data_IF_748079066770
#
_entry.id   IF_748079066770
#
_cell.length_a   1.000
_cell.length_b   1.000
_cell.length_c   1.000
_cell.angle_alpha   90.00
_cell.angle_beta   90.00
_cell.angle_gamma   90.00
#
_symmetry.space_group_name_H-M   'P 1'
#
loop_
_entity.id
_entity.type
_entity.pdbx_description
1 polymer ?
#
# COMPACT_ATOMS: atom_id res chain seq x y z
N UNK A 1 9.51 -1.79 -19.68
CA UNK A 1 8.56 -2.58 -18.46
C UNK A 1 7.26 -1.27 -18.49
N UNK A 2 6.10 -1.61 -18.57
CA UNK A 2 4.72 -0.91 -18.07
C UNK A 2 4.62 -1.12 -16.90
N UNK A 3 4.69 -0.17 -15.74
CA UNK A 3 3.99 -0.39 -14.35
C UNK A 3 2.41 0.23 -14.49
N UNK A 4 1.83 -0.51 -13.62
CA UNK A 4 0.21 -0.10 -13.43
C UNK A 4 -0.39 -0.51 -12.36
N UNK A 5 -0.71 0.73 -11.35
CA UNK A 5 -1.24 0.24 -10.08
C UNK A 5 -2.49 1.40 -9.92
N UNK A 6 -3.12 1.52 -8.97
CA UNK A 6 -3.68 2.71 -8.60
C UNK A 6 -3.07 4.02 -7.99
N UNK A 7 -2.00 4.56 -8.78
CA UNK A 7 -1.19 6.13 -8.97
C UNK A 7 -2.00 6.53 -9.30
N UNK A 8 -1.30 8.19 -9.20
CA UNK A 8 -1.70 9.72 -9.56
C UNK A 8 -3.71 9.80 -9.14
N UNK A 9 -3.69 9.21 -8.15
CA UNK A 9 -4.80 10.00 -7.32
C UNK A 9 -4.55 10.62 -6.12
N UNK A 10 -3.59 10.96 -5.44
CA UNK A 10 -3.54 11.50 -4.56
C UNK A 10 -3.35 10.79 -3.23
N UNK A 11 -3.33 9.70 -3.21
CA UNK A 11 -3.46 8.50 -2.02
C UNK A 11 -2.27 7.78 -2.04
N UNK A 12 -1.10 8.45 -0.97
CA UNK A 12 -0.13 9.03 -0.91
C UNK A 12 0.38 7.12 -0.44
N UNK A 13 -0.36 5.95 -0.11
CA UNK A 13 0.09 4.66 0.22
C UNK A 13 0.00 4.17 -1.14
N UNK A 14 -0.73 4.57 -2.06
CA UNK A 14 -0.75 3.76 -3.63
C UNK A 14 0.58 4.63 -3.98
N UNK A 15 1.17 5.99 -3.89
CA UNK A 15 2.62 6.63 -4.28
C UNK A 15 3.87 6.04 -3.94
N UNK A 16 3.50 5.38 -2.63
CA UNK A 16 4.44 4.36 -2.23
C UNK A 16 5.03 3.73 -2.45
N UNK A 17 3.79 2.88 -2.86
CA UNK A 17 3.46 1.42 -4.23
C UNK A 17 4.84 1.50 -4.96
N UNK A 18 4.18 2.45 -5.70
CA UNK A 18 4.79 2.98 -7.04
C UNK A 18 6.20 3.53 -6.33
N UNK A 19 7.09 4.02 -5.75
CA UNK A 19 7.89 4.51 -5.38
C UNK A 19 8.96 2.81 -4.81
N UNK A 20 8.10 2.58 -4.09
CA UNK A 20 9.53 1.49 -3.98
C UNK A 20 9.35 0.16 -5.01
N UNK A 21 8.46 0.15 -5.63
CA UNK A 21 8.72 -0.71 -6.78
C UNK A 21 9.87 -0.24 -7.79
N UNK A 22 9.44 1.14 -8.07
CA UNK A 22 10.68 2.15 -9.04
C UNK A 22 11.92 1.52 -8.29
N UNK A 23 12.45 2.10 -7.20
CA UNK A 23 14.03 1.61 -6.29
C UNK A 23 14.12 0.15 -6.40
N UNK A 24 12.85 -0.57 -6.03
CA UNK A 24 13.04 -1.70 -6.39
C UNK A 24 13.57 -2.25 -7.52
N UNK A 25 12.99 -1.95 -8.51
CA UNK A 25 13.35 -2.67 -10.52
C UNK A 25 14.91 -1.93 -10.23
N UNK A 26 15.28 -0.70 -9.84
CA UNK A 26 16.25 -0.49 -10.36
C UNK A 26 17.31 -1.13 -9.18
N UNK A 27 16.76 -1.67 -8.14
CA UNK A 27 18.21 -2.25 -7.58
C UNK A 27 18.61 -3.64 -8.05
N UNK A 28 17.60 -4.16 -9.29
CA UNK A 28 17.61 -5.71 -9.79
C UNK A 28 18.16 -5.19 -11.28
N UNK A 29 18.79 -4.05 -11.44
CA UNK A 29 19.07 -4.02 -12.74
C UNK A 29 18.11 -3.13 -13.84
N UNK A 30 17.14 -2.84 -13.87
CA UNK A 30 16.23 -2.34 -14.54
C UNK A 30 16.35 -0.87 -14.57
N UNK A 31 16.62 -0.31 -15.56
CA UNK A 31 16.75 1.44 -15.94
C UNK A 31 15.73 2.01 -15.91
N UNK A 32 15.94 3.35 -15.40
CA UNK A 32 14.21 4.06 -15.62
C UNK A 32 14.28 4.74 -16.85
N UNK A 33 15.01 4.68 -17.76
CA UNK A 33 14.30 4.40 -19.04
C UNK A 33 13.72 3.38 -19.77
N UNK A 34 13.82 2.42 -19.15
CA UNK A 34 13.03 1.02 -19.34
C UNK A 34 11.79 0.86 -18.69
N UNK A 35 11.27 1.95 -17.75
CA UNK A 35 10.08 1.75 -16.96
C UNK A 35 9.32 3.13 -17.50
N UNK A 36 7.97 2.55 -17.99
CA UNK A 36 6.79 3.67 -18.11
C UNK A 36 5.55 3.23 -16.99
N UNK A 37 4.88 4.21 -17.29
CA UNK A 37 3.71 4.03 -15.75
C UNK A 37 2.30 4.47 -16.14
N UNK A 38 1.43 3.82 -16.48
CA UNK A 38 -0.03 3.89 -16.53
C UNK A 38 -0.67 4.64 -15.07
N UNK A 39 -0.86 6.09 -15.14
CA UNK A 39 -0.95 6.88 -14.52
C UNK A 39 -2.39 7.83 -14.40
N UNK A 40 -3.17 8.29 -13.52
CA UNK A 40 -4.35 9.11 -13.11
C UNK A 40 -3.78 10.65 -13.69
N UNK A 41 -2.61 11.05 -13.27
CA UNK A 41 -1.63 12.38 -13.46
C UNK A 41 -0.81 12.27 -13.75
N UNK A 42 -0.77 11.77 -15.24
CA UNK A 42 0.87 11.76 -16.05
C UNK A 42 2.28 12.37 -15.69
N UNK A 43 1.16 13.99 -15.86
CA UNK A 43 2.44 14.85 -15.83
C UNK A 43 3.14 15.09 -14.24
N UNK A 44 1.84 14.86 -13.06
CA UNK A 44 2.65 14.93 -11.73
C UNK A 44 3.77 13.47 -11.78
N UNK A 45 2.99 12.49 -12.22
CA UNK A 45 4.21 11.21 -11.93
C UNK A 45 5.29 11.76 -12.61
N UNK A 46 5.31 12.23 -14.36
CA UNK A 46 6.32 12.46 -14.77
C UNK A 46 7.75 13.25 -13.69
N UNK A 47 6.94 14.41 -13.23
CA UNK A 47 7.44 15.35 -12.63
C UNK A 47 8.40 14.65 -11.57
N UNK A 48 7.56 13.83 -10.53
CA UNK A 48 8.26 13.05 -9.83
C UNK A 48 9.42 12.35 -9.71
N UNK A 49 9.02 11.24 -10.52
CA UNK A 49 9.91 10.24 -11.07
C UNK A 49 11.04 10.21 -12.25
N UNK A 50 10.58 10.88 -13.22
CA UNK A 50 11.06 11.30 -14.47
C UNK A 50 11.18 10.11 -15.19
N UNK A 51 9.79 9.21 -14.76
CA UNK A 51 9.48 7.96 -15.98
C UNK A 51 8.58 8.90 -17.07
N UNK A 52 8.66 7.88 -17.86
CA UNK A 52 7.54 8.03 -19.13
C UNK A 52 6.43 7.70 -18.27
N UNK A 53 5.41 8.44 -18.36
CA UNK A 53 3.89 8.45 -18.04
C UNK A 53 2.80 8.47 -19.10
N UNK A 54 1.81 7.65 -18.95
CA UNK A 54 0.60 7.76 -20.06
C UNK A 54 -0.72 7.68 -19.04
N UNK A 55 -1.86 8.67 -19.34
CA UNK A 55 -2.92 8.61 -18.95
C UNK A 55 -3.72 7.14 -19.24
N UNK A 56 -3.91 6.52 -17.65
CA UNK A 56 -4.88 5.35 -17.56
C UNK A 56 -5.74 5.22 -18.51
N UNK A 57 -6.21 5.55 -18.28
CA UNK A 57 -7.51 5.92 -19.13
C UNK A 57 -7.68 6.49 -20.93
N UNK A 58 -6.70 6.11 -21.20
CA UNK A 58 -6.32 6.01 -22.44
C UNK A 58 -6.16 4.65 -23.52
N UNK A 59 -6.90 4.08 -23.59
CA UNK A 59 -6.47 2.75 -24.53
C UNK A 59 -5.06 2.82 -25.48
N UNK A 60 -5.52 3.87 -26.61
CA UNK A 60 -4.65 3.90 -26.94
C UNK A 60 -3.17 4.55 -26.95
N UNK A 61 -3.22 5.32 -25.29
CA UNK A 61 -1.96 5.18 -24.69
C UNK A 61 -0.99 3.81 -24.11
N UNK A 62 -2.23 3.54 -23.48
CA UNK A 62 -2.25 1.78 -22.90
C UNK A 62 -1.08 1.13 -23.59
N UNK A 63 -2.07 0.81 -24.81
CA UNK A 63 -1.77 0.07 -26.22
C UNK A 63 -0.53 0.42 -26.80
N UNK A 64 -0.46 1.50 -27.26
CA UNK A 64 0.90 2.16 -27.24
C UNK A 64 2.48 1.79 -26.67
N UNK A 65 2.65 2.29 -25.23
CA UNK A 65 3.73 2.05 -24.45
C UNK A 65 3.38 0.43 -24.46
N UNK A 66 2.39 -0.62 -24.24
CA UNK A 66 2.85 -1.78 -24.28
C UNK A 66 3.58 -2.69 -25.53
N UNK A 67 2.94 -2.18 -26.48
CA UNK A 67 3.65 -2.88 -27.64
C UNK A 67 5.49 -2.27 -27.61
N UNK A 68 5.88 -1.07 -27.03
CA UNK A 68 6.89 -1.04 -26.84
C UNK A 68 7.51 -1.91 -25.75
N UNK A 69 6.99 -2.81 -25.19
CA UNK A 69 7.25 -2.94 -23.53
C UNK A 69 7.12 -4.42 -23.89
N UNK A 70 7.97 -5.18 -22.99
CA UNK A 70 8.17 -6.81 -23.15
C UNK A 70 7.28 -7.22 -21.67
N UNK A 71 7.22 -6.50 -20.72
CA UNK A 71 6.26 -6.41 -19.52
C UNK A 71 5.39 -5.65 -19.21
N UNK A 72 4.21 -6.32 -18.82
CA UNK A 72 3.21 -5.35 -17.35
C UNK A 72 3.20 -5.93 -16.06
N UNK A 73 4.05 -4.90 -15.25
CA UNK A 73 3.90 -5.28 -14.42
C UNK A 73 2.39 -4.47 -13.43
N UNK A 74 1.92 -5.45 -13.05
CA UNK A 74 0.18 -4.65 -12.01
C UNK A 74 1.16 -4.85 -10.72
N UNK A 75 1.79 -3.74 -9.96
CA UNK A 75 2.33 -3.29 -9.33
C UNK A 75 1.52 -3.32 -7.81
N UNK A 76 1.73 -3.49 -6.84
CA UNK A 76 1.03 -3.30 -4.89
C UNK A 76 -0.36 -2.88 -4.99
N UNK A 77 -0.21 -3.39 -3.92
CA UNK A 77 -1.83 -2.53 -3.37
C UNK A 77 -3.03 -3.78 -3.67
N UNK A 78 -3.99 -3.44 -3.73
CA UNK A 78 -6.03 -4.03 -3.49
C UNK A 78 -6.30 -3.62 -4.46
N UNK A 79 -6.02 -3.76 -5.78
CA UNK A 79 -6.37 -3.54 -7.61
C UNK A 79 -7.87 -4.69 -7.42
N UNK A 80 -7.32 -6.05 -7.32
CA UNK A 80 -7.96 -7.53 -7.68
C UNK A 80 -9.51 -7.35 -6.13
N UNK A 81 -9.75 -6.14 -6.74
CA UNK A 81 -11.05 -6.57 -5.32
C UNK A 81 -12.07 -5.94 -5.83
N UNK A 82 -13.56 -5.55 -5.21
CA UNK A 82 -14.97 -4.60 -6.04
C UNK A 82 -15.08 -4.47 -4.42
N UNK A 83 -14.81 -4.57 -3.59
CA UNK A 83 -16.08 -3.92 -1.77
C UNK A 83 -15.92 -1.58 -2.17
N UNK A 84 -14.80 -1.42 -2.78
CA UNK A 84 -14.71 -0.29 -2.97
C UNK A 84 -15.39 -0.34 -4.58
N UNK A 85 -14.97 -0.15 -5.58
CA UNK A 85 -15.41 -0.52 -6.73
C UNK A 85 -15.59 -2.07 -7.58
N UNK A 86 -17.07 -1.53 -8.63
CA UNK A 86 -17.22 -3.07 -9.35
C UNK A 86 -15.96 -2.90 -11.04
N UNK A 87 -15.59 -1.68 -10.91
CA UNK A 87 -14.72 -1.34 -12.50
C UNK A 87 -13.83 -1.58 -11.89
N UNK A 88 -12.85 -1.42 -10.70
CA UNK A 88 -11.56 -1.61 -10.98
C UNK A 88 -10.94 -3.39 -11.15
N UNK A 89 -11.87 -4.70 -11.24
CA UNK A 89 -11.48 -5.92 -12.00
C UNK A 89 -12.10 -5.90 -13.54
N UNK A 90 -12.31 -5.71 -13.84
CA UNK A 90 -12.55 -4.80 -15.21
C UNK A 90 -11.81 -4.13 -16.08
N UNK A 91 -11.41 -3.08 -15.40
CA UNK A 91 -10.19 -2.29 -16.18
C UNK A 91 -9.03 -3.23 -16.06
N UNK A 92 -8.51 -4.02 -14.60
CA UNK A 92 -7.17 -4.45 -14.90
C UNK A 92 -7.25 -5.89 -15.51
N UNK A 93 -8.20 -6.42 -15.20
CA UNK A 93 -8.42 -7.33 -16.95
C UNK A 93 -8.56 -6.95 -18.16
N UNK A 94 -9.05 -6.25 -18.49
CA UNK A 94 -9.05 -4.71 -20.07
C UNK A 94 -7.55 -4.97 -20.57
N UNK A 95 -7.53 -4.56 -19.25
CA UNK A 95 -5.49 -4.02 -20.07
C UNK A 95 -4.80 -5.41 -19.52
N UNK A 96 -4.63 -6.07 -18.77
CA UNK A 96 -3.90 -7.47 -18.88
C UNK A 96 -4.28 -8.10 -20.64
N UNK A 97 -5.78 -8.01 -21.16
CA UNK A 97 -5.97 -8.59 -22.60
C UNK A 97 -4.97 -7.80 -23.27
N UNK A 98 -4.95 -6.01 -23.18
CA UNK A 98 -4.16 -5.07 -24.28
C UNK A 98 -2.99 -6.13 -24.27
N UNK A 99 -2.38 -5.95 -23.16
CA UNK A 99 -1.04 -6.27 -23.09
C UNK A 99 -0.48 -7.54 -23.92
N UNK A 100 -1.33 -8.77 -23.36
CA UNK A 100 -1.45 -10.11 -23.99
C UNK A 100 -1.43 -10.12 -25.70
N UNK A 101 -2.31 -9.10 -26.07
CA UNK A 101 -2.22 -8.71 -27.78
C UNK A 101 -1.40 -8.04 -28.03
N UNK A 102 -0.56 -6.82 -27.03
CA UNK A 102 0.23 -6.06 -27.14
C UNK A 102 1.73 -7.11 -27.72
N UNK A 103 1.58 -8.35 -27.18
CA UNK A 103 3.39 -8.85 -26.89
C UNK A 103 3.78 -8.93 -25.64
N UNK A 104 3.21 -8.14 -24.73
CA UNK A 104 3.68 -7.43 -23.54
C UNK A 104 3.24 -8.85 -21.97
N UNK A 105 4.16 -9.45 -21.56
CA UNK A 105 3.88 -10.48 -20.85
C UNK A 105 3.44 -9.73 -19.50
N UNK A 106 2.29 -10.17 -18.88
CA UNK A 106 1.86 -9.25 -17.46
C UNK A 106 2.31 -10.40 -16.53
N UNK A 107 2.85 -9.56 -15.70
CA UNK A 107 3.31 -10.11 -13.86
C UNK A 107 2.82 -9.39 -12.89
N UNK A 108 2.74 -9.71 -11.41
CA UNK A 108 2.32 -8.70 -10.14
C UNK A 108 2.94 -9.26 -9.24
N UNK A 109 3.50 -8.45 -8.44
CA UNK A 109 3.81 -8.39 -7.21
C UNK A 109 3.27 -7.22 -5.90
N UNK A 110 3.10 -7.76 -4.80
CA UNK A 110 2.58 -7.10 -3.78
C UNK A 110 1.15 -6.88 -3.72
N UNK A 111 0.20 -7.97 -4.32
CA UNK A 111 -0.80 -7.65 -4.74
C UNK A 111 -1.49 -8.17 -3.06
N UNK A 112 -2.73 -7.41 -2.86
CA UNK A 112 -3.61 -8.10 -1.81
C UNK A 112 -4.92 -8.17 -2.96
N UNK A 113 -5.27 -9.66 -3.10
CA UNK A 113 -6.44 -10.11 -3.95
C UNK A 113 -7.56 -10.48 -2.96
N UNK A 114 -9.04 -9.75 -3.63
CA UNK A 114 -10.68 -9.99 -2.86
C UNK A 114 -10.55 -8.93 -1.77
N UNK A 115 -11.59 -8.83 -1.01
CA UNK A 115 -12.75 -9.75 -1.18
C UNK A 115 -13.35 -9.53 -2.69
N UNK A 116 -14.39 -10.13 -2.98
CA UNK A 116 -15.02 -10.48 -3.64
C UNK A 116 -16.99 -10.22 -3.88
N UNK A 117 -17.07 -9.59 -3.60
CA UNK A 117 -19.17 -9.45 -3.64
C UNK A 117 -18.90 -10.10 -4.67
N UNK A 118 -19.06 -9.39 -6.01
CA UNK A 118 -19.53 -10.51 -7.44
C UNK A 118 -18.83 -12.06 -8.23
N UNK A 119 -19.37 -12.65 -8.48
CA UNK A 119 -18.59 -13.47 -9.08
C UNK A 119 -17.86 -12.90 -10.02
N UNK A 120 -18.69 -12.37 -11.03
CA UNK A 120 -17.90 -11.86 -12.56
C UNK A 120 -16.42 -11.39 -11.81
N UNK A 121 -16.53 -10.33 -10.87
CA UNK A 121 -15.05 -9.55 -10.54
C UNK A 121 -14.27 -10.51 -9.90
N UNK A 122 -15.12 -11.67 -9.22
CA UNK A 122 -13.80 -13.00 -9.05
C UNK A 122 -13.32 -13.44 -10.04
N UNK A 123 -14.14 -13.91 -11.10
CA UNK A 123 -13.87 -14.55 -12.23
C UNK A 123 -12.72 -13.74 -13.54
N UNK A 124 -13.10 -12.36 -13.68
CA UNK A 124 -12.13 -10.98 -14.09
C UNK A 124 -10.48 -11.45 -13.32
N UNK A 125 -10.69 -11.61 -12.33
CA UNK A 125 -9.59 -10.74 -11.56
C UNK A 125 -8.06 -12.71 -11.35
N UNK A 126 -9.54 -13.77 -11.44
CA UNK A 126 -8.54 -14.87 -11.54
C UNK A 126 -8.33 -14.89 -13.16
N UNK A 127 -8.70 -14.54 -14.26
CA UNK A 127 -8.12 -14.75 -15.03
C UNK A 127 -6.95 -14.05 -15.69
N UNK A 128 -7.45 -12.95 -15.45
CA UNK A 128 -5.85 -11.51 -15.11
C UNK A 128 -4.87 -12.44 -14.49
N UNK A 129 -4.84 -12.76 -13.66
CA UNK A 129 -4.05 -13.61 -12.35
C UNK A 129 -3.62 -14.73 -13.33
N UNK A 130 -4.16 -15.38 -13.81
CA UNK A 130 -4.01 -17.08 -14.39
C UNK A 130 -2.93 -16.67 -16.02
N UNK A 131 -3.15 -15.20 -16.44
CA UNK A 131 -2.71 -14.75 -17.29
C UNK A 131 -1.15 -14.51 -17.01
N UNK A 132 -0.66 -14.03 -15.81
CA UNK A 132 0.38 -13.47 -15.08
C UNK A 132 1.54 -14.89 -15.22
N UNK A 133 2.54 -14.43 -15.24
CA UNK A 133 3.86 -15.59 -15.36
C UNK A 133 4.13 -15.67 -14.15
N UNK A 134 4.35 -14.40 -13.59
CA UNK A 134 4.56 -14.63 -11.61
C UNK A 134 3.81 -13.66 -11.29
N UNK A 135 3.32 -14.29 -10.26
CA UNK A 135 2.27 -13.73 -9.02
C UNK A 135 3.44 -13.18 -7.90
N UNK A 136 3.15 -12.69 -7.30
CA UNK A 136 3.64 -12.09 -5.59
C UNK A 136 2.19 -10.91 -5.11
N UNK A 137 2.07 -12.06 -4.25
CA UNK A 137 0.86 -12.01 -3.24
C UNK A 137 1.73 -11.14 -1.93
N UNK A 138 1.07 -10.00 -1.36
CA UNK A 138 1.83 -10.13 -0.14
C UNK A 138 0.92 -10.54 1.31
N UNK A 139 -0.08 -11.24 1.28
CA UNK A 139 -0.84 -11.71 2.08
C UNK A 139 -1.02 -13.30 2.04
N UNK A 140 -1.27 -14.03 3.46
CA UNK A 140 -2.01 -15.08 3.33
C UNK A 140 -3.11 -15.55 2.73
N UNK A 141 -4.13 -14.83 2.87
CA UNK A 141 -5.47 -14.31 2.62
C UNK A 141 -5.33 -15.35 1.32
N UNK A 142 -4.65 -13.77 0.58
CA UNK A 142 -4.33 -13.80 -1.05
C UNK A 142 -3.91 -14.86 -1.73
N UNK A 143 -2.79 -15.56 -1.16
CA UNK A 143 -2.14 -16.99 -1.28
C UNK A 143 -3.18 -17.85 -1.35
N UNK A 144 -4.22 -17.97 -0.47
CA UNK A 144 -5.12 -19.08 -0.04
C UNK A 144 -5.89 -18.98 -1.24
N UNK A 145 -6.20 -17.72 -1.64
CA UNK A 145 -7.45 -17.95 -2.62
C UNK A 145 -7.02 -17.77 -4.08
N UNK A 146 -5.62 -17.52 -4.48
CA UNK A 146 -5.00 -18.26 -5.68
C UNK A 146 -4.79 -19.49 -6.02
N UNK A 147 -4.67 -20.24 -4.31
CA UNK A 147 -4.40 -21.42 -4.81
C UNK A 147 -5.21 -22.77 -4.46
N UNK A 148 -6.82 -22.02 -4.72
CA UNK A 148 -7.98 -22.44 -4.17
C UNK A 148 -8.51 -22.08 -5.78
N UNK A 149 -8.30 -21.13 -6.53
CA UNK A 149 -8.32 -21.45 -8.42
C UNK A 149 -7.48 -22.09 -8.58
N UNK A 150 -6.42 -22.65 -8.08
CA UNK A 150 -5.21 -23.45 -8.69
C UNK A 150 -4.24 -22.82 -9.47
N UNK A 151 -3.92 -21.81 -8.88
CA UNK A 151 -2.47 -20.44 -9.16
C UNK A 151 -1.42 -20.85 -8.14
N UNK A 152 -0.55 -20.96 -8.90
CA UNK A 152 0.81 -20.60 -7.46
C UNK A 152 1.20 -19.58 -7.77
N UNK A 153 1.57 -18.88 -6.32
CA UNK A 153 2.17 -17.72 -6.27
C UNK A 153 3.19 -17.42 -5.17
N UNK A 154 4.06 -16.93 -5.33
CA UNK A 154 4.86 -16.18 -4.29
C UNK A 154 4.31 -15.39 -3.21
N UNK A 155 4.47 -15.70 -1.57
CA UNK A 155 4.00 -14.72 -0.49
C UNK A 155 5.39 -13.81 -0.34
N UNK A 156 4.99 -12.66 -0.76
CA UNK A 156 6.13 -11.52 -0.60
C UNK A 156 5.65 -10.71 0.93
N UNK A 157 6.08 -9.44 1.04
CA UNK A 157 5.77 -8.72 1.59
C UNK A 157 4.67 -7.14 0.97
N UNK A 158 4.70 -5.85 1.87
CA UNK A 158 4.12 -5.09 1.08
C UNK A 158 5.36 -4.08 0.50
N UNK A 159 5.36 -3.54 -0.78
CA UNK A 159 6.77 -3.18 -1.47
C UNK A 159 7.16 -1.95 -0.59
N UNK A 160 6.00 -1.02 -0.21
CA UNK A 160 6.53 0.26 0.76
C UNK A 160 7.67 -0.16 2.13
N UNK A 161 7.26 -1.32 2.35
CA UNK A 161 8.04 -1.58 3.78
C UNK A 161 9.77 -1.66 3.14
N UNK A 162 9.96 -2.04 1.77
CA UNK A 162 11.88 -1.64 1.05
C UNK A 162 12.04 -0.41 0.74
N UNK A 163 11.06 0.53 1.23
CA UNK A 163 11.07 1.99 1.38
C UNK A 163 12.57 2.41 2.89
N UNK A 164 13.49 3.01 2.27
CA UNK A 164 14.69 3.63 3.58
C UNK A 164 13.68 4.56 3.68
N UNK A 165 13.61 4.90 5.42
CA UNK A 165 13.57 6.27 6.14
C UNK A 165 14.75 6.30 6.75
N UNK A 166 14.79 8.16 6.90
CA UNK A 166 15.49 8.22 7.54
C UNK A 166 15.97 7.32 9.34
N UNK A 167 16.68 7.34 9.83
CA UNK A 167 16.72 6.44 11.06
C UNK A 167 16.06 7.51 11.92
N UNK A 168 14.53 7.22 12.58
CA UNK A 168 14.39 8.19 13.41
C UNK A 168 15.34 8.66 14.15
N UNK A 169 15.65 9.83 14.49
CA UNK A 169 16.16 10.03 15.68
C UNK A 169 16.12 9.36 17.00
N UNK A 170 16.98 9.40 17.87
CA UNK A 170 16.23 8.58 19.67
C UNK A 170 15.13 9.23 19.94
N UNK A 171 14.31 8.39 19.91
CA UNK A 171 12.89 8.78 20.81
C UNK A 171 13.47 9.55 22.20
N UNK A 172 12.74 10.87 21.60
CA UNK A 172 13.21 11.38 22.66
C UNK A 172 11.82 10.77 23.65
N UNK A 173 12.42 9.73 24.42
CA UNK A 173 11.36 8.95 25.29
C UNK A 173 11.42 10.26 26.50
N UNK A 174 12.19 10.94 26.39
CA UNK A 174 12.28 12.23 27.41
C UNK A 174 11.49 13.36 26.94
N UNK A 175 10.69 13.59 25.79
CA UNK A 175 10.22 15.12 25.76
C UNK A 175 8.87 14.63 26.35
N UNK A 176 8.71 15.64 27.85
CA UNK A 176 7.53 15.51 28.52
C UNK A 176 6.35 15.15 28.22
N UNK A 177 6.09 15.42 27.05
CA UNK A 177 4.73 15.13 26.64
C UNK A 177 4.46 14.24 24.87
N UNK A 178 4.68 13.29 25.28
CA UNK A 178 5.00 12.27 24.08
C UNK A 178 3.45 12.52 23.05
N UNK A 179 3.61 12.06 21.84
CA UNK A 179 2.52 12.32 21.00
C UNK A 179 1.46 11.06 20.15
N UNK A 180 0.50 11.03 20.05
CA UNK A 180 -0.63 10.14 19.46
C UNK A 180 -0.69 10.52 18.32
N UNK A 181 0.24 10.29 17.26
CA UNK A 181 -0.44 9.71 15.96
C UNK A 181 -1.77 9.02 15.19
N UNK A 182 -3.07 10.39 14.60
CA UNK A 182 -4.12 9.12 14.66
C UNK A 182 -4.38 9.52 13.04
N UNK A 183 -4.66 8.49 12.29
CA UNK A 183 -4.85 8.24 11.15
C UNK A 183 -6.32 7.87 10.93
N UNK A 184 -7.53 8.75 10.63
CA UNK A 184 -8.87 8.63 10.47
C UNK A 184 -9.16 8.86 8.86
N UNK A 185 -9.57 7.65 8.33
CA UNK A 185 -10.48 7.84 7.15
C UNK A 185 -11.58 8.35 6.82
N UNK A 186 -12.52 8.27 5.86
CA UNK A 186 -14.26 8.30 5.30
C UNK A 186 -14.12 6.97 4.90
N UNK A 187 -15.35 6.24 5.84
CA UNK A 187 -15.95 5.00 6.10
C UNK A 187 -17.40 4.93 6.28
N UNK A 188 -17.88 3.67 5.95
CA UNK A 188 -19.17 3.40 6.45
C UNK A 188 -19.71 3.31 8.06
N UNK A 189 -20.90 3.55 8.09
CA UNK A 189 -21.38 3.46 9.37
C UNK A 189 -20.60 4.46 10.26
N UNK A 190 -20.56 4.54 11.69
CA UNK A 190 -20.12 5.49 12.79
C UNK A 190 -18.29 4.90 13.09
N UNK A 191 -17.81 4.07 12.19
CA UNK A 191 -16.72 3.51 13.03
C UNK A 191 -15.07 5.31 12.92
N UNK A 192 -15.54 5.54 11.98
CA UNK A 192 -14.62 7.08 11.95
C UNK A 192 -14.81 7.95 13.06
N UNK A 193 -15.74 8.29 13.51
CA UNK A 193 -16.25 8.39 14.83
C UNK A 193 -16.12 8.47 16.15
N UNK A 194 -16.14 6.49 16.33
CA UNK A 194 -15.47 5.70 17.20
C UNK A 194 -14.39 5.92 17.37
N UNK A 195 -13.62 5.85 16.15
CA UNK A 195 -11.92 5.78 16.00
C UNK A 195 -11.21 7.14 16.50
N UNK A 196 -12.21 8.14 16.59
CA UNK A 196 -11.91 9.59 16.95
C UNK A 196 -12.15 9.63 18.76
N UNK A 197 -13.13 9.28 19.29
CA UNK A 197 -13.35 9.55 20.50
C UNK A 197 -12.41 8.11 21.22
N UNK A 198 -11.87 7.33 20.57
CA UNK A 198 -11.23 6.27 21.47
C UNK A 198 -9.95 6.88 21.34
N UNK A 199 -9.43 7.03 20.29
CA UNK A 199 -8.09 8.27 20.23
C UNK A 199 -7.71 9.21 20.98
N UNK A 200 -8.87 10.02 21.49
CA UNK A 200 -8.63 10.94 22.62
C UNK A 200 -8.64 10.32 24.17
N UNK A 201 -9.84 9.61 23.71
CA UNK A 201 -9.62 8.36 25.29
C UNK A 201 -7.91 8.03 25.57
N UNK A 202 -7.49 7.73 24.55
CA UNK A 202 -6.02 6.97 24.59
C UNK A 202 -5.19 8.29 24.94
N UNK A 203 -5.47 9.20 24.40
CA UNK A 203 -4.35 10.30 24.52
C UNK A 203 -4.13 10.98 26.27
N UNK A 204 -5.47 10.89 26.48
CA UNK A 204 -6.25 11.58 27.99
C UNK A 204 -5.19 10.46 28.49
N UNK A 205 -5.67 9.19 28.98
CA UNK A 205 -5.19 8.38 29.68
C UNK A 205 -3.59 8.18 29.34
N UNK A 206 -2.86 8.25 28.51
CA UNK A 206 -1.85 8.57 28.38
C UNK A 206 -0.52 9.69 28.27
N UNK A 207 -1.57 10.98 28.51
CA UNK A 207 -1.00 12.43 28.85
C UNK A 207 -0.44 12.64 27.07
N UNK A 208 -1.00 12.06 26.15
CA UNK A 208 -0.36 12.61 24.70
C UNK A 208 -1.14 13.91 23.98
N UNK A 209 0.09 14.30 23.90
CA UNK A 209 -0.74 15.30 22.45
C UNK A 209 -1.17 14.60 21.51
N UNK A 210 -2.24 15.05 20.90
CA UNK A 210 -3.34 14.22 19.38
C UNK A 210 -2.84 15.35 18.20
N UNK A 211 -2.31 14.22 17.25
CA UNK A 211 -2.03 15.05 15.81
C UNK A 211 -2.79 14.02 14.83
N UNK A 212 -3.61 14.47 13.58
CA UNK A 212 -3.92 13.68 13.00
C UNK A 212 -2.97 13.43 11.44
N UNK A 213 -2.97 12.50 11.03
CA UNK A 213 -2.14 11.93 9.95
C UNK A 213 -2.91 11.78 9.21
N UNK A 214 -2.58 12.76 7.94
CA UNK A 214 -3.68 12.26 6.50
C UNK A 214 -2.67 11.75 5.94
N UNK A 215 -3.31 10.64 5.30
CA UNK A 215 -2.19 10.19 4.04
C UNK A 215 -3.43 10.81 2.33
N UNK A 216 -4.57 11.29 2.20
CA UNK A 216 -5.24 11.54 1.36
C UNK A 216 -5.72 12.67 1.73
N UNK A 217 -6.45 13.96 0.68
CA UNK A 217 -7.07 14.96 0.97
C UNK A 217 -8.47 14.58 2.08
N UNK A 218 -8.90 13.46 1.86
CA UNK A 218 -10.19 13.17 2.03
C UNK A 218 -10.24 12.64 3.45
N UNK A 219 -8.95 12.18 4.36
CA UNK A 219 -8.32 12.07 5.45
C UNK A 219 -9.09 13.12 6.22
N UNK A 220 -8.15 14.33 6.40
CA UNK A 220 -7.91 15.28 6.22
C UNK A 220 -8.99 16.37 6.34
N UNK A 221 -10.04 16.08 5.64
CA UNK A 221 -11.17 16.98 5.44
C UNK A 221 -12.00 16.37 6.10
N UNK A 222 -12.13 14.96 6.59
CA UNK A 222 -13.21 14.39 7.39
C UNK A 222 -12.42 14.34 9.29
N UNK A 223 -11.09 14.68 9.30
CA UNK A 223 -10.31 14.87 10.48
C UNK A 223 -10.83 16.27 11.13
N UNK A 224 -10.56 17.29 10.45
CA UNK A 224 -10.96 18.81 10.59
C UNK A 224 -12.88 18.92 10.49
N UNK A 225 -13.38 17.90 10.29
CA UNK A 225 -14.95 18.09 10.25
C UNK A 225 -14.90 17.35 11.74
N UNK A 226 -14.34 16.49 12.45
CA UNK A 226 -14.66 15.70 13.24
C UNK A 226 -13.97 17.13 14.66
N UNK A 227 -13.16 17.76 14.24
CA UNK A 227 -12.37 18.55 15.08
C UNK A 227 -13.30 19.39 15.30
N UNK A 228 -13.93 20.07 14.58
CA UNK A 228 -14.94 21.44 14.68
C UNK A 228 -16.11 20.89 15.26
N UNK A 229 -16.66 19.42 15.60
CA UNK A 229 -17.59 19.27 15.99
C UNK A 229 -17.15 18.96 17.22
N UNK A 230 -16.07 18.90 17.70
CA UNK A 230 -15.36 18.94 18.96
C UNK A 230 -14.91 16.95 19.33
N UNK A 231 -14.87 16.27 18.44
CA UNK A 231 -14.85 15.16 19.06
C UNK A 231 -13.36 14.53 18.56
N UNK A 232 -12.77 15.04 17.91
CA UNK A 232 -11.29 15.23 17.65
C UNK A 232 -9.92 16.12 17.37
N UNK A 233 -10.07 16.62 19.05
CA UNK A 233 -9.53 18.16 19.21
C UNK A 233 -7.87 17.75 19.40
N UNK A 234 -7.42 17.51 18.02
CA UNK A 234 -6.17 17.56 17.56
C UNK A 234 -5.42 18.75 17.57
N UNK A 235 -3.90 19.43 17.98
CA UNK A 235 -3.10 20.20 18.23
C UNK A 235 -2.86 20.57 16.32
N UNK A 236 -2.53 19.47 15.69
CA UNK A 236 -2.51 19.87 14.11
C UNK A 236 -2.98 18.25 13.60
N UNK A 237 -3.35 18.56 11.70
CA UNK A 237 -3.43 17.35 10.97
C UNK A 237 -2.48 17.40 9.59
N UNK A 238 -1.60 17.03 9.72
CA UNK A 238 -0.84 16.81 8.92
C UNK A 238 -0.99 15.95 7.81
N UNK A 239 -1.47 16.44 6.55
CA UNK A 239 -1.32 15.61 5.17
C UNK A 239 -0.37 15.49 4.47
N UNK A 240 0.29 14.04 4.30
CA UNK A 240 1.59 13.71 3.90
C UNK A 240 1.05 13.94 2.32
N UNK A 241 1.55 14.16 1.90
CA UNK A 241 2.06 14.47 0.13
C UNK A 241 3.38 13.43 -0.14
N UNK A 242 3.43 12.88 -1.79
CA UNK A 242 4.32 12.33 -2.22
C UNK A 242 5.65 12.67 -2.39
N UNK A 243 5.79 14.22 -2.47
CA UNK A 243 6.91 15.15 -2.62
C UNK A 243 7.40 14.97 -1.54
N UNK A 244 7.31 15.20 -0.33
CA UNK A 244 7.80 15.62 0.81
C UNK A 244 7.58 14.47 1.84
N UNK A 245 7.14 13.51 1.82
CA UNK A 245 6.35 12.58 2.66
C UNK A 245 7.60 11.76 3.35
N UNK A 246 9.04 11.61 3.04
CA UNK A 246 9.77 11.10 3.82
C UNK A 246 10.03 12.70 4.72
N UNK A 247 10.48 13.53 4.39
CA UNK A 247 10.54 14.31 5.95
C UNK A 247 9.60 15.26 6.98
N UNK A 248 8.13 15.17 6.00
CA UNK A 248 7.21 15.09 6.80
C UNK A 248 6.55 13.79 7.68
N UNK A 249 6.81 12.56 7.23
CA UNK A 249 6.68 11.50 7.94
C UNK A 249 7.70 11.47 8.74
N UNK A 250 9.34 11.60 8.75
CA UNK A 250 10.11 11.95 9.81
C UNK A 250 9.87 12.39 10.75
N UNK A 251 9.44 13.90 10.45
CA UNK A 251 9.23 14.81 11.56
C UNK A 251 8.06 14.42 12.42
N UNK A 252 7.05 14.32 12.00
CA UNK A 252 5.57 14.00 12.21
C UNK A 252 5.86 12.44 13.50
N UNK A 253 6.21 11.44 12.62
CA UNK A 253 6.25 10.03 13.47
C UNK A 253 7.64 10.03 14.28
N UNK A 254 8.97 10.91 13.97
CA UNK A 254 9.96 11.02 15.42
C UNK A 254 9.28 11.79 16.50
N UNK A 255 8.54 12.63 16.47
CA UNK A 255 7.57 12.64 17.72
C UNK A 255 6.50 12.18 18.05
N UNK A 256 6.00 11.25 17.40
CA UNK A 256 5.09 10.38 17.92
C UNK A 256 5.50 9.62 18.54
N UNK A 257 5.03 8.89 19.52
CA UNK A 257 5.73 7.75 20.22
C UNK A 257 4.58 6.54 19.89
N UNK A 258 3.36 6.73 19.73
CA UNK A 258 2.05 5.87 19.29
C UNK A 258 1.62 6.45 18.24
N UNK A 259 1.08 5.34 17.51
CA UNK A 259 0.00 5.87 16.18
C UNK A 259 -1.43 4.76 16.63
N UNK A 260 -2.57 5.53 15.87
CA UNK A 260 -3.86 4.64 15.94
C UNK A 260 -4.31 4.42 13.96
N UNK A 261 -3.99 3.69 13.65
CA UNK A 261 -3.93 3.47 12.47
C UNK A 261 -4.55 3.09 11.26
N UNK A 262 -6.05 3.56 10.77
CA UNK A 262 -7.22 3.10 10.04
C UNK A 262 -6.49 2.85 8.53
N UNK A 263 -5.92 3.83 8.18
CA UNK A 263 -5.00 3.30 6.29
C UNK A 263 -4.27 2.58 6.91
N UNK A 264 -4.23 1.00 5.66
CA UNK A 264 -3.42 0.05 5.74
C UNK A 264 -1.55 0.94 6.08
N UNK A 265 -1.48 1.59 5.20
CA UNK A 265 -0.26 1.95 4.76
C UNK A 265 0.33 3.22 5.90
N UNK A 266 -0.81 3.91 6.55
CA UNK A 266 -0.42 4.21 8.07
C UNK A 266 -0.10 3.35 8.96
N UNK A 267 -0.46 2.11 8.98
CA UNK A 267 0.46 1.06 9.71
C UNK A 267 1.76 0.97 9.04
N UNK A 268 1.77 0.57 8.07
CA UNK A 268 2.90 0.33 7.37
C UNK A 268 4.39 1.23 7.78
N UNK A 269 3.48 2.90 7.71
CA UNK A 269 4.63 3.58 7.82
C UNK A 269 4.72 4.10 9.18
N UNK A 270 3.58 3.90 10.18
CA UNK A 270 4.63 3.23 11.88
C UNK A 270 4.96 2.03 11.99
N UNK A 271 5.68 1.08 10.93
CA UNK A 271 6.18 0.11 11.70
C UNK A 271 7.61 0.28 11.30
N UNK A 272 7.81 0.99 9.55
CA UNK A 272 8.34 1.53 9.21
C UNK A 272 9.97 2.55 10.53
N UNK A 273 8.78 3.36 10.88
CA UNK A 273 9.20 3.97 12.06
C UNK A 273 9.45 3.52 13.11
N UNK A 274 9.22 2.07 13.63
CA UNK A 274 9.32 1.28 15.30
C UNK A 274 8.55 2.23 15.77
N UNK A 275 7.03 2.45 15.60
CA UNK A 275 6.48 2.97 16.65
C UNK A 275 5.30 1.86 17.20
N UNK A 276 5.00 2.11 18.02
CA UNK A 276 3.72 1.58 18.82
C UNK A 276 2.63 1.86 18.09
N UNK A 277 1.57 0.95 18.09
CA UNK A 277 0.50 0.68 16.96
C UNK A 277 -1.06 0.28 17.41
N UNK A 278 -1.64 0.69 17.14
CA UNK A 278 -2.86 -0.01 17.22
C UNK A 278 -3.58 0.23 15.99
N UNK A 279 -3.86 -1.01 15.07
CA UNK A 279 -5.04 -1.01 13.97
C UNK A 279 -6.25 -1.09 14.43
N UNK A 280 -7.04 -0.37 12.92
CA UNK A 280 -8.11 -0.16 13.07
C UNK A 280 -8.98 -1.11 12.19
N UNK A 281 -9.89 -2.05 12.42
CA UNK A 281 -10.34 -3.35 11.23
C UNK A 281 -11.13 -3.13 10.83
N UNK A 282 -11.19 -1.56 9.77
CA UNK A 282 -12.07 -2.03 8.84
C UNK A 282 -11.91 -2.43 7.50
N UNK A 283 -11.37 -2.93 7.20
CA UNK A 283 -10.74 -4.14 6.22
C UNK A 283 -9.91 -4.85 6.62
N UNK A 284 -9.87 -6.12 5.78
CA UNK A 284 -9.28 -7.47 6.26
C UNK A 284 -7.64 -7.57 6.11
N UNK A 285 -7.33 -5.93 5.20
CA UNK A 285 -5.75 -6.14 4.91
C UNK A 285 -5.16 -5.62 6.29
N UNK A 286 -5.90 -4.35 7.22
CA UNK A 286 -5.17 -4.47 8.15
C UNK A 286 -4.97 -5.37 9.17
N UNK A 287 -5.89 -5.90 9.56
CA UNK A 287 -6.27 -7.52 10.22
C UNK A 287 -5.24 -7.71 9.88
N UNK A 288 -5.05 -8.85 8.59
CA UNK A 288 -3.83 -9.30 8.62
C UNK A 288 -2.49 -9.35 8.89
N UNK A 289 -2.05 -7.43 8.30
CA UNK A 289 -0.88 -6.87 9.00
C UNK A 289 -0.34 -7.00 10.13
N UNK A 290 -1.94 -6.54 10.84
CA UNK A 290 -1.88 -6.90 12.57
C UNK A 290 -0.98 -8.51 13.05
N UNK A 291 -1.50 -9.46 12.78
CA UNK A 291 -1.73 -11.04 12.60
C UNK A 291 -0.12 -11.20 12.08
N UNK A 292 0.32 -10.66 11.03
CA UNK A 292 1.77 -10.88 10.49
C UNK A 292 2.80 -10.10 11.27
N UNK A 293 2.19 -8.74 11.87
CA UNK A 293 3.23 -8.20 12.95
C UNK A 293 2.93 -7.88 14.69
N UNK A 294 2.28 -8.80 14.69
CA UNK A 294 2.09 -8.60 15.85
C UNK A 294 1.39 -7.60 16.88
N UNK A 295 0.71 -6.90 16.32
CA UNK A 295 0.73 -5.55 17.08
C UNK A 295 -1.02 -5.22 17.04
N UNK A 296 -1.54 -4.88 18.04
CA UNK A 296 -3.34 -4.55 18.87
C UNK A 296 -3.70 -4.33 17.48
N UNK A 297 -5.06 -5.06 17.54
CA UNK A 297 -6.26 -4.40 16.33
C UNK A 297 -7.41 -4.32 17.43
N UNK A 298 -8.12 -3.21 16.77
CA UNK A 298 -9.55 -2.92 16.99
C UNK A 298 -10.39 -2.79 16.30
N UNK A 299 -11.81 -3.63 16.09
CA UNK A 299 -12.64 -4.54 15.22
C UNK A 299 -14.06 -3.43 15.35
N UNK A 300 -13.51 -1.97 15.90
CA UNK A 300 -14.46 -1.10 16.17
C UNK A 300 -15.54 -1.27 17.45
N UNK A 301 -15.79 -2.35 17.92
CA UNK A 301 -15.95 -2.26 19.18
C UNK A 301 -15.52 -3.17 20.58
N UNK A 302 -16.42 -1.84 21.62
CA UNK A 302 -15.61 -2.05 22.59
C UNK A 302 -14.85 -0.89 22.97
N UNK A 303 -13.71 -0.74 23.65
CA UNK A 303 -12.77 -0.22 24.49
C UNK A 303 -11.55 -0.63 23.10
N UNK A 304 -11.28 0.67 22.51
CA UNK A 304 -9.83 0.05 21.70
C UNK A 304 -8.60 -0.08 22.58
N UNK A 305 -8.07 -0.84 22.54
CA UNK A 305 -6.66 -1.12 23.07
C UNK A 305 -5.31 -0.15 22.82
N UNK A 306 -4.66 -0.23 23.98
CA UNK A 306 -3.56 0.63 23.61
C UNK A 306 -2.71 0.84 22.76
N UNK A 307 -1.66 1.33 22.28
CA UNK A 307 -0.73 0.99 20.86
C UNK A 307 0.19 0.08 21.63
N UNK A 308 0.46 -0.84 21.00
CA UNK A 308 1.61 -1.59 20.99
C UNK A 308 2.75 -2.12 20.51
N UNK A 309 3.89 -2.15 20.85
CA UNK A 309 5.40 -2.52 19.84
C UNK A 309 4.59 -3.74 19.08
N UNK A 310 5.06 -4.29 17.92
CA UNK A 310 4.98 -4.87 17.30
C UNK A 310 6.05 -6.66 17.88
N UNK A 311 5.09 -7.51 18.14
CA UNK A 311 5.34 -8.92 18.97
C UNK A 311 5.85 -10.04 18.10
N UNK A 312 5.68 -10.24 16.99
CA UNK A 312 6.27 -11.61 15.95
C UNK A 312 7.40 -11.17 15.53
N UNK A 313 8.43 -10.41 16.31
CA UNK A 313 9.49 -10.56 15.81
C UNK A 313 10.34 -10.25 14.50
N UNK A 314 9.19 -9.52 13.73
CA UNK A 314 9.93 -9.04 12.49
C UNK A 314 10.45 -7.53 13.04
N UNK A 315 10.91 -7.14 12.26
CA UNK A 315 11.87 -5.75 11.57
C UNK A 315 11.49 -5.76 10.12
N UNK A 316 11.57 -4.34 10.17
CA UNK A 316 10.86 -3.41 9.03
C UNK A 316 12.14 -3.55 8.18
N UNK A 317 13.26 -3.46 8.31
CA UNK A 317 14.85 -3.40 7.37
C UNK A 317 14.66 -4.78 6.91
N UNK A 318 14.43 -6.12 8.25
CA UNK A 318 14.50 -7.36 7.55
C UNK A 318 13.41 -7.96 6.89
N UNK A 319 12.08 -7.20 6.83
CA UNK A 319 11.35 -7.62 5.69
C UNK A 319 11.36 -6.58 4.23
N UNK A 320 12.02 -5.73 4.52
CA UNK A 320 12.34 -5.08 3.43
C UNK A 320 13.44 -5.57 2.66
N UNK A 321 14.62 -6.00 3.28
CA UNK A 321 15.54 -7.25 2.01
C UNK A 321 14.35 -8.35 2.16
N UNK A 322 14.27 -9.40 2.84
CA UNK A 322 13.51 -10.13 2.07
C UNK A 322 12.49 -10.20 0.65
N UNK A 323 11.62 -8.67 0.90
CA UNK A 323 11.17 -7.99 -0.77
C UNK A 323 11.96 -8.08 -1.54
N UNK A 324 13.26 -7.32 -1.28
CA UNK A 324 14.18 -6.96 -2.10
C UNK A 324 14.35 -8.33 -3.03
N UNK A 325 14.86 -9.18 -1.98
CA UNK A 325 15.59 -10.20 -2.77
C UNK A 325 14.54 -11.42 -3.47
N UNK A 326 13.39 -11.15 -2.97
CA UNK A 326 12.19 -11.62 -4.10
C UNK A 326 11.76 -11.07 -5.11
N UNK A 327 11.73 -10.25 -5.01
CA UNK A 327 11.63 -9.11 -6.14
C UNK A 327 12.43 -9.44 -7.22
N UNK A 328 13.97 -9.52 -6.83
CA UNK A 328 14.76 -9.84 -7.92
C UNK A 328 14.30 -11.50 -8.47
N UNK A 329 14.26 -12.13 -7.62
CA UNK A 329 13.74 -13.81 -8.26
C UNK A 329 12.99 -13.58 -9.00
N UNK A 330 12.09 -12.89 -8.65
CA UNK A 330 10.27 -12.54 -9.65
C UNK A 330 11.13 -11.57 -11.08
N UNK A 331 11.77 -10.79 -11.22
CA UNK A 331 12.53 -9.86 -12.11
C UNK A 331 12.83 -10.61 -13.33
N UNK A 332 14.50 -11.76 -12.47
CA UNK A 332 14.58 -13.13 -13.05
C UNK A 332 13.81 -13.99 -13.76
N UNK A 333 12.69 -14.27 -12.97
CA UNK A 333 11.60 -14.99 -13.64
C UNK A 333 11.00 -14.39 -15.10
N UNK A 334 10.41 -12.84 -14.54
CA UNK A 334 9.63 -12.22 -15.81
C UNK A 334 10.47 -11.91 -16.64
N UNK A 335 11.68 -10.91 -16.87
CA UNK A 335 12.25 -10.70 -17.89
C UNK A 335 13.17 -11.59 -18.53
N UNK A 336 13.43 -13.23 -17.96
CA UNK A 336 14.31 -13.72 -18.88
C UNK A 336 13.43 -14.38 -20.36
N UNK A 337 14.49 -14.04 -21.34
CA UNK A 337 14.03 -14.52 -22.67
C UNK A 337 13.45 -16.32 -22.51
N UNK A 338 12.04 -16.42 -22.94
CA UNK A 338 11.78 -17.66 -23.03
C UNK A 338 12.08 -19.06 -23.35
N UNK A 339 13.98 -19.05 -23.14
CA UNK A 339 14.63 -20.43 -23.23
C UNK A 339 14.40 -21.58 -22.77
N UNK A 340 14.00 -21.71 -21.41
CA UNK A 340 13.60 -22.77 -20.37
C UNK A 340 12.61 -23.35 -20.24
N UNK A 341 11.25 -23.29 -21.37
CA UNK A 341 10.12 -23.88 -21.04
C UNK A 341 10.16 -24.91 -22.05
N UNK A 342 10.86 -26.09 -22.01
CA UNK A 342 11.07 -27.23 -22.74
C UNK A 342 11.74 -28.28 -21.10
N UNK A 343 10.34 -29.00 -20.29
CA UNK A 343 10.50 -29.88 -19.55
C UNK A 343 10.49 -29.68 -18.00
N UNK A 344 9.53 -29.49 -17.90
CA UNK A 344 9.11 -30.24 -16.39
C UNK A 344 7.45 -30.35 -16.62
#
# INVERSE_FOLDING_TARGET
>A
MVLCGYYGFGNLGDELLLEALIDGLESCGVGRGEMAVLSGSPEETRARHGLVAADRWSVRGAAALLRRSETLLLGGGGIFQDATSARSPVYYWGLVRIALLAGARPWCIGQSVGPFRRALSARLARSSLAACEVRGVRDARSASLLKGWGLGCDVTCDPVISLSVPAAGPSTRDSAAGRLAVNIRPWRGDLPRRTAVEAVRIASELSLELTGLALAAEDAALMESLRDEGLFPATSIATLDAGGWRSDCSVLLSGATRVVAMRFHAAVLALLHGRDLVGVAYDPKVAELADEWGFPLWDGDGRMPRPGAPSAGLSAPSAGERFLRELRLMCDRALSPGEERVND
#
